data_IF_543496767569
#
_entry.id   IF_543496767569
#
_cell.length_a   1.000
_cell.length_b   1.000
_cell.length_c   1.000
_cell.angle_alpha   90.00
_cell.angle_beta   90.00
_cell.angle_gamma   90.00
#
_symmetry.space_group_name_H-M   'P 1'
#
loop_
_entity.id
_entity.type
_entity.pdbx_description
1 polymer ?
#
# COMPACT_ATOMS: atom_id res chain seq x y z
N UNK A 1 39.61 -45.95 -38.40
CA UNK A 1 38.14 -45.57 -38.32
C UNK A 1 37.02 -46.69 -37.72
N UNK A 2 36.84 -46.21 -35.87
CA UNK A 2 35.86 -46.81 -35.93
C UNK A 2 35.45 -46.13 -34.30
N UNK A 3 33.85 -45.57 -34.22
CA UNK A 3 33.53 -44.73 -33.02
C UNK A 3 32.91 -45.47 -32.07
N UNK A 4 33.96 -44.89 -31.19
CA UNK A 4 32.55 -45.34 -29.21
C UNK A 4 31.79 -44.86 -29.30
N UNK A 5 29.71 -45.31 -28.84
CA UNK A 5 28.98 -44.40 -28.12
C UNK A 5 28.44 -45.42 -27.46
N UNK A 6 27.82 -44.73 -26.61
CA UNK A 6 27.85 -44.81 -24.94
C UNK A 6 26.11 -45.58 -24.71
N UNK A 7 26.15 -46.27 -23.93
CA UNK A 7 24.66 -46.66 -24.17
C UNK A 7 24.38 -46.40 -22.17
N UNK A 8 23.36 -46.11 -22.02
CA UNK A 8 22.42 -46.50 -20.59
C UNK A 8 20.63 -45.69 -21.06
N UNK A 9 19.85 -46.69 -20.70
CA UNK A 9 18.47 -46.49 -20.59
C UNK A 9 18.28 -46.65 -19.15
N UNK A 10 17.68 -46.58 -18.32
CA UNK A 10 17.68 -46.61 -16.78
C UNK A 10 15.71 -46.06 -16.61
N UNK A 11 14.95 -46.71 -16.90
CA UNK A 11 13.67 -46.93 -16.14
C UNK A 11 13.65 -46.74 -14.68
N UNK A 12 12.72 -45.76 -14.18
CA UNK A 12 12.58 -45.82 -12.91
C UNK A 12 10.84 -45.23 -13.06
N UNK A 13 10.02 -46.57 -12.50
CA UNK A 13 8.43 -46.73 -12.24
C UNK A 13 8.65 -46.52 -10.98
N UNK A 14 7.57 -46.44 -9.74
CA UNK A 14 7.23 -46.58 -8.59
C UNK A 14 6.58 -45.36 -7.90
N UNK A 15 5.23 -45.23 -7.55
CA UNK A 15 3.97 -45.81 -7.30
C UNK A 15 2.72 -45.63 -6.36
N UNK A 16 1.61 -45.40 -7.11
CA UNK A 16 0.53 -44.67 -6.44
C UNK A 16 0.22 -45.40 -5.18
N UNK A 17 0.02 -44.71 -4.03
CA UNK A 17 -0.35 -45.39 -3.12
C UNK A 17 -0.95 -44.20 -2.16
N UNK A 18 -2.76 -44.70 -1.26
CA UNK A 18 -3.55 -43.84 -1.16
C UNK A 18 -3.08 -43.48 0.51
N UNK A 19 -4.10 -42.27 1.41
CA UNK A 19 -5.00 -42.71 1.84
C UNK A 19 -4.92 -42.90 3.73
N UNK A 20 -4.93 -41.44 4.17
CA UNK A 20 -4.95 -41.42 5.62
C UNK A 20 -4.99 -41.70 6.94
N UNK A 21 -5.21 -40.27 7.67
CA UNK A 21 -5.46 -40.01 9.04
C UNK A 21 -4.51 -39.34 10.36
N UNK A 22 -4.38 -38.07 10.83
CA UNK A 22 -4.58 -37.61 11.99
C UNK A 22 -3.76 -37.20 13.08
N UNK A 23 -3.76 -36.05 13.58
CA UNK A 23 -3.33 -35.48 14.57
C UNK A 23 -1.96 -35.13 15.02
N UNK A 24 -1.24 -34.00 15.15
CA UNK A 24 -0.08 -33.98 16.22
C UNK A 24 0.18 -32.55 16.14
N UNK A 25 -0.28 -31.01 16.61
CA UNK A 25 0.18 -30.22 16.89
C UNK A 25 1.99 -29.61 16.29
N UNK A 26 2.20 -28.16 15.72
CA UNK A 26 2.43 -26.83 16.58
C UNK A 26 2.67 -26.09 16.04
N UNK A 27 2.04 -25.05 15.24
CA UNK A 27 2.11 -23.39 15.13
C UNK A 27 3.00 -22.74 14.02
N UNK A 28 2.61 -22.75 12.59
CA UNK A 28 2.65 -21.58 11.78
C UNK A 28 1.20 -21.20 11.33
N UNK A 29 0.81 -20.04 11.86
CA UNK A 29 -0.12 -19.97 11.48
C UNK A 29 -0.45 -19.14 9.81
N UNK A 30 -0.65 -19.51 9.14
CA UNK A 30 -1.08 -18.75 7.49
C UNK A 30 -2.19 -18.49 7.65
N UNK A 31 -1.43 -16.99 7.25
CA UNK A 31 -3.00 -15.95 7.23
C UNK A 31 -3.33 -16.10 6.37
N UNK A 32 -4.56 -17.50 5.77
CA UNK A 32 -5.62 -17.57 4.74
C UNK A 32 -6.12 -16.29 4.65
N UNK A 33 -6.19 -15.66 3.57
CA UNK A 33 -7.15 -14.62 3.48
C UNK A 33 -8.52 -14.96 3.47
N UNK A 34 -9.33 -15.52 4.32
CA UNK A 34 -10.19 -16.13 4.26
C UNK A 34 -11.06 -14.86 3.38
N UNK A 35 -11.09 -14.81 2.30
CA UNK A 35 -12.35 -14.02 0.75
C UNK A 35 -13.94 -14.74 1.40
N UNK A 36 -14.33 -13.65 2.66
CA UNK A 36 -15.13 -13.45 2.76
C UNK A 36 -16.24 -12.93 1.97
N UNK A 37 -17.02 -13.65 1.41
CA UNK A 37 -18.01 -13.33 0.56
C UNK A 37 -18.71 -11.99 1.38
N UNK A 38 -18.47 -11.17 1.08
CA UNK A 38 -18.67 -9.76 1.02
C UNK A 38 -20.53 -9.50 0.37
N UNK A 39 -21.16 -9.71 0.97
CA UNK A 39 -22.87 -9.47 -0.09
C UNK A 39 -22.55 -8.09 -0.37
N UNK A 40 -22.97 -8.05 -1.58
CA UNK A 40 -23.33 -7.06 -2.68
C UNK A 40 -24.30 -5.96 -2.11
N UNK A 41 -23.49 -5.24 -0.78
CA UNK A 41 -24.08 -3.64 -0.86
C UNK A 41 -23.24 -2.87 -1.82
N UNK A 42 -23.92 -2.15 -2.52
CA UNK A 42 -23.98 -1.26 -3.64
C UNK A 42 -23.24 0.44 -2.50
N UNK A 43 -22.56 -0.07 -1.53
CA UNK A 43 -22.29 1.32 -0.70
C UNK A 43 -20.96 0.93 -1.17
N UNK A 44 -19.92 0.84 -1.78
CA UNK A 44 -18.53 0.32 -1.56
C UNK A 44 -18.16 1.93 -2.16
N UNK A 45 -16.94 2.15 -1.78
CA UNK A 45 -16.71 3.57 -2.06
C UNK A 45 -15.63 3.32 -3.45
N UNK A 46 -14.99 2.29 -3.34
CA UNK A 46 -14.13 1.49 -4.43
C UNK A 46 -14.71 0.29 -4.30
N UNK A 47 -14.13 0.04 -5.87
CA UNK A 47 -14.59 -1.45 -6.55
C UNK A 47 -13.59 -2.09 -5.75
N UNK A 48 -12.44 -2.04 -6.18
CA UNK A 48 -11.31 -2.61 -4.89
C UNK A 48 -11.25 -2.91 -3.57
N UNK A 49 -10.88 -3.72 -2.75
CA UNK A 49 -10.58 -4.47 -1.75
C UNK A 49 -10.10 -3.46 -0.94
N UNK A 50 -10.04 -2.97 0.19
CA UNK A 50 -9.09 -2.33 0.89
C UNK A 50 -9.22 -2.51 2.52
N UNK A 51 -7.89 -1.71 2.66
CA UNK A 51 -7.83 -1.98 4.22
C UNK A 51 -8.18 -0.84 4.80
N UNK A 52 -8.96 -0.73 6.28
CA UNK A 52 -9.09 0.16 6.86
C UNK A 52 -8.41 0.50 8.27
N UNK A 53 -7.80 1.07 8.84
CA UNK A 53 -7.19 1.35 10.42
C UNK A 53 -6.90 2.46 11.09
N UNK A 54 -7.18 2.79 12.37
CA UNK A 54 -6.84 3.63 13.14
C UNK A 54 -5.51 3.62 13.79
N UNK A 55 -4.78 3.93 14.06
CA UNK A 55 -3.56 4.15 14.11
C UNK A 55 -3.19 4.58 15.45
N UNK A 56 -2.55 4.18 16.67
CA UNK A 56 -2.69 4.99 18.12
C UNK A 56 -2.65 6.69 18.86
N UNK A 57 -2.59 7.35 17.37
CA UNK A 57 -2.34 8.96 17.00
C UNK A 57 -3.80 9.06 16.88
N UNK A 58 -4.85 8.24 16.54
CA UNK A 58 -5.82 8.14 15.74
C UNK A 58 -5.88 8.84 14.19
N UNK A 59 -4.65 8.78 13.49
CA UNK A 59 -4.97 8.92 12.60
C UNK A 59 -5.40 7.70 11.93
N UNK A 60 -6.61 7.89 10.79
CA UNK A 60 -6.97 6.90 9.79
C UNK A 60 -6.50 6.68 8.69
N UNK A 61 -6.45 5.09 8.19
CA UNK A 61 -5.29 4.82 6.87
C UNK A 61 -6.39 4.46 6.71
N UNK A 62 -6.22 4.48 4.84
CA UNK A 62 -7.25 3.33 4.15
C UNK A 62 -6.39 2.83 3.09
N UNK A 63 -5.86 1.94 2.96
CA UNK A 63 -4.95 1.65 1.48
C UNK A 63 -5.81 0.45 0.66
N UNK A 64 -6.07 1.20 -0.33
CA UNK A 64 -6.36 0.29 -1.64
C UNK A 64 -5.53 -0.24 -2.24
N UNK A 65 -5.43 -1.74 -2.47
CA UNK A 65 -4.21 -2.32 -3.08
C UNK A 65 -4.62 -2.03 -4.58
N UNK A 66 -3.73 -1.56 -5.80
CA UNK A 66 -3.91 -1.07 -7.53
C UNK A 66 -2.84 -2.53 -7.56
N UNK A 67 -2.95 -2.74 -9.01
CA UNK A 67 -2.31 -3.75 -9.94
C UNK A 67 -1.57 -2.62 -11.04
N UNK A 68 -1.49 -1.46 -10.54
CA UNK A 68 -0.73 -0.46 -11.30
C UNK A 68 0.42 -0.63 -11.43
N UNK A 69 1.62 -0.85 -12.16
CA UNK A 69 3.42 -1.45 -11.56
C UNK A 69 3.83 -0.16 -11.21
N UNK A 70 4.82 0.35 -10.64
CA UNK A 70 5.64 1.04 -10.21
C UNK A 70 5.16 2.67 -9.84
N UNK A 71 3.78 2.13 -9.43
CA UNK A 71 2.94 4.02 -9.13
C UNK A 71 2.46 3.92 -7.95
N UNK A 72 2.39 4.66 -6.88
CA UNK A 72 1.62 4.74 -5.64
C UNK A 72 1.09 6.19 -5.61
N UNK A 73 -0.26 6.58 -4.92
CA UNK A 73 -0.93 7.74 -5.52
C UNK A 73 -1.03 7.89 -3.53
N UNK A 74 -0.85 8.67 -2.78
CA UNK A 74 -0.84 9.36 -1.45
C UNK A 74 -1.52 10.59 -1.23
N UNK A 75 -3.14 10.39 -0.36
CA UNK A 75 -3.93 11.68 0.16
C UNK A 75 -3.77 11.69 1.27
N UNK A 76 -3.72 12.96 2.00
CA UNK A 76 -3.42 13.38 3.15
C UNK A 76 -4.81 14.43 3.41
N UNK A 77 -6.03 14.01 3.63
CA UNK A 77 -6.53 15.29 3.66
C UNK A 77 -6.34 15.39 5.34
N UNK A 78 -6.55 16.77 5.44
CA UNK A 78 -6.49 17.59 6.88
C UNK A 78 -8.11 18.23 6.70
N UNK A 79 -9.30 17.76 8.39
CA UNK A 79 -10.27 18.47 8.33
C UNK A 79 -10.54 19.70 8.73
N UNK A 80 -9.60 20.88 8.30
CA UNK A 80 -9.20 22.24 8.60
C UNK A 80 -9.35 22.66 7.47
N UNK A 81 -9.45 23.71 7.36
CA UNK A 81 -9.76 24.94 5.90
C UNK A 81 -9.73 26.26 6.46
N UNK A 82 -9.67 27.12 5.03
CA UNK A 82 -10.25 28.35 5.80
C UNK A 82 -11.41 28.84 6.03
N UNK A 83 -12.03 28.16 6.38
CA UNK A 83 -13.38 28.36 7.55
C UNK A 83 -12.90 28.45 8.94
N UNK A 84 -11.45 27.89 9.27
CA UNK A 84 -11.73 27.65 10.50
C UNK A 84 -10.22 29.04 11.20
N UNK A 85 -9.96 29.75 10.29
CA UNK A 85 -9.45 30.92 9.90
C UNK A 85 -10.53 32.05 11.46
N UNK A 86 -10.80 31.85 12.42
CA UNK A 86 -11.49 32.49 13.81
C UNK A 86 -11.19 33.84 13.85
N UNK A 87 -9.68 34.31 13.99
CA UNK A 87 -9.21 35.48 14.45
C UNK A 87 -9.30 35.99 13.38
N UNK A 88 -9.88 37.67 13.95
CA UNK A 88 -10.22 38.91 13.46
C UNK A 88 -8.90 39.49 12.44
N UNK A 89 -8.78 39.49 11.03
CA UNK A 89 -7.57 40.39 10.47
C UNK A 89 -6.46 39.20 9.95
N UNK A 90 -6.89 37.47 10.65
CA UNK A 90 -5.81 37.06 10.47
C UNK A 90 -6.52 35.92 9.30
N UNK A 91 -6.49 36.07 7.93
CA UNK A 91 -6.78 35.53 6.70
C UNK A 91 -5.87 35.15 5.64
N UNK A 92 -5.90 33.63 5.13
CA UNK A 92 -5.32 32.97 3.96
C UNK A 92 -4.33 32.08 4.58
N UNK A 93 -4.27 32.20 6.46
CA UNK A 93 -3.08 31.18 6.86
C UNK A 93 -3.38 29.44 6.30
N UNK A 94 -4.61 28.89 6.76
CA UNK A 94 -4.71 27.80 6.01
C UNK A 94 -3.98 27.21 4.96
N UNK A 95 -3.82 28.38 3.92
CA UNK A 95 -3.43 28.25 2.25
C UNK A 95 -2.19 28.36 2.36
N UNK A 96 -1.58 29.50 3.41
CA UNK A 96 -0.03 29.65 3.57
C UNK A 96 0.57 28.34 4.14
N UNK A 97 -0.05 27.76 5.21
CA UNK A 97 0.62 26.47 5.82
C UNK A 97 0.32 25.40 4.46
N UNK A 98 -0.37 25.13 3.95
CA UNK A 98 -0.44 24.45 2.69
C UNK A 98 1.05 24.73 2.03
N UNK A 99 1.21 25.92 1.25
CA UNK A 99 2.78 26.37 1.17
C UNK A 99 3.70 25.84 1.48
N UNK A 100 3.64 26.24 3.21
CA UNK A 100 5.06 26.10 3.75
C UNK A 100 5.56 24.62 3.86
N UNK A 101 4.26 23.87 3.97
CA UNK A 101 4.51 22.50 3.52
C UNK A 101 5.57 21.57 2.94
N UNK A 102 5.59 22.20 2.12
CA UNK A 102 6.14 22.21 0.53
C UNK A 102 7.88 22.21 0.75
N UNK A 103 8.29 23.58 2.35
CA UNK A 103 9.38 24.13 2.15
C UNK A 103 10.53 23.05 3.20
N UNK A 104 10.10 21.70 3.48
CA UNK A 104 10.88 21.16 4.20
C UNK A 104 10.69 20.55 5.49
N UNK A 105 11.04 19.77 6.10
CA UNK A 105 10.67 19.69 7.74
C UNK A 105 12.37 19.45 8.43
N UNK A 106 12.12 19.51 9.96
CA UNK A 106 13.40 19.18 10.51
C UNK A 106 14.37 17.82 10.23
N UNK A 107 13.40 16.87 9.29
CA UNK A 107 14.46 15.21 9.15
C UNK A 107 14.70 15.71 7.75
N UNK A 108 14.20 16.60 6.97
CA UNK A 108 14.09 16.87 5.70
C UNK A 108 13.87 17.90 5.15
N UNK A 109 15.11 18.49 5.06
CA UNK A 109 15.51 19.89 5.00
C UNK A 109 14.91 20.47 3.43
N UNK A 110 14.44 21.55 2.98
CA UNK A 110 13.94 22.14 1.44
C UNK A 110 14.77 21.63 0.49
N UNK A 111 15.86 21.54 0.66
CA UNK A 111 16.90 21.32 -1.10
C UNK A 111 16.88 19.18 -0.88
N UNK A 112 16.65 18.66 0.15
CA UNK A 112 16.77 17.34 0.17
C UNK A 112 15.46 17.21 -0.15
N UNK A 113 14.32 17.91 0.35
CA UNK A 113 12.67 17.02 -0.25
C UNK A 113 12.75 17.36 -1.70
N UNK A 114 13.15 18.68 -2.10
CA UNK A 114 12.95 18.62 -3.57
C UNK A 114 13.92 17.72 -4.56
N UNK A 115 14.92 17.82 -4.17
CA UNK A 115 15.96 16.52 -5.04
C UNK A 115 15.35 15.71 -4.77
N UNK A 116 14.55 14.52 -3.67
CA UNK A 116 13.90 13.44 -4.04
C UNK A 116 12.73 13.39 -4.77
N UNK A 117 11.85 14.57 -4.64
CA UNK A 117 10.80 14.45 -5.54
C UNK A 117 11.25 14.86 -7.08
N UNK A 118 12.12 15.78 -7.82
CA UNK A 118 12.00 15.68 -8.71
C UNK A 118 12.84 14.64 -9.13
N UNK A 119 13.62 14.07 -8.55
CA UNK A 119 14.59 12.75 -9.20
C UNK A 119 13.48 11.17 -9.11
N UNK A 120 12.18 11.13 -7.92
CA UNK A 120 11.47 10.31 -8.25
C UNK A 120 10.06 10.29 -9.21
N UNK A 121 10.16 11.49 -9.49
CA UNK A 121 8.99 11.21 -10.79
C UNK A 121 7.58 11.94 -10.31
N UNK A 122 7.81 12.31 -9.30
CA UNK A 122 6.49 12.33 -8.05
C UNK A 122 5.86 14.31 -9.12
N UNK A 123 4.90 13.89 -9.27
CA UNK A 123 3.92 15.10 -9.23
C UNK A 123 3.03 15.40 -8.41
N UNK A 124 3.16 16.14 -7.17
CA UNK A 124 2.99 16.65 -6.25
C UNK A 124 2.02 17.74 -6.33
N UNK A 125 0.47 17.87 -5.60
CA UNK A 125 -0.07 18.94 -5.23
C UNK A 125 -0.91 18.84 -4.31
N UNK A 126 -1.54 20.05 -4.39
CA UNK A 126 -2.55 20.73 -2.88
C UNK A 126 -3.33 21.38 -3.24
N UNK A 127 -4.24 22.23 -2.46
CA UNK A 127 -5.67 22.91 -2.11
C UNK A 127 -6.13 22.87 -0.91
N UNK A 128 -6.41 23.82 -0.60
CA UNK A 128 -6.93 24.52 0.59
C UNK A 128 -8.60 24.71 0.37
N UNK A 129 -9.33 23.84 1.21
CA UNK A 129 -11.07 24.66 1.06
C UNK A 129 -11.46 24.98 2.38
N UNK A 130 -12.43 25.52 2.53
CA UNK A 130 -13.52 26.21 3.65
C UNK A 130 -13.99 24.64 4.00
#
# INVERSE_FOLDING_TARGET
MKFKLLATSLAVTLALGGCASNSGSNMVKEVEIEQSTVASSNDRVFSQNYLLEELDNGLRVMVVKTDYPDVVSLQIPVSVGSRNEVEAGKTGFAHFFEHMMFKGSEKFPQDVYSDILKNSGVDNRAYTTN
#
